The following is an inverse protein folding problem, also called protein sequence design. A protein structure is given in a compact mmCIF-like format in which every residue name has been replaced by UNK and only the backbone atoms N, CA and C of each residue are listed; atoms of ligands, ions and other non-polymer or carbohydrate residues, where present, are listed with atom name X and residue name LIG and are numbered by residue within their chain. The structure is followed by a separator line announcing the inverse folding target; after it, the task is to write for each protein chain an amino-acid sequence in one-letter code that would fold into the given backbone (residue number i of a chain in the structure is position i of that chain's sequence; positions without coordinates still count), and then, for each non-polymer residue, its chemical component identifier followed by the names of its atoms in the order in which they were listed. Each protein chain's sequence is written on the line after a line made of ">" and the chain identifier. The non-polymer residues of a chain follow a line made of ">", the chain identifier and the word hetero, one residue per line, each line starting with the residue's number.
data_IF_952698516390
#
_entry.id   IF_952698516390
#
_cell.length_a   1.000
_cell.length_b   1.000
_cell.length_c   1.000
_cell.angle_alpha   90.00
_cell.angle_beta   90.00
_cell.angle_gamma   90.00
#
_symmetry.space_group_name_H-M   'P 1'
#
loop_
_entity.id
_entity.type
_entity.pdbx_description
1 polymer ?
#
# COMPACT_ATOMS: atom_id res chain seq x y z
N UNK A 1 5.44 9.34 1.35
CA UNK A 1 6.21 7.64 1.17
C UNK A 1 7.03 7.72 0.56
N UNK A 2 6.56 6.74 -0.57
CA UNK A 2 7.66 6.76 -1.74
C UNK A 2 8.15 7.51 -2.56
N UNK A 3 7.23 8.42 -2.83
CA UNK A 3 8.11 9.82 -3.64
C UNK A 3 8.46 10.44 -2.53
N UNK A 4 8.75 10.54 -1.25
CA UNK A 4 9.71 11.11 -0.35
C UNK A 4 11.28 10.47 -0.03
N UNK A 5 10.66 9.02 -0.20
CA UNK A 5 11.74 7.81 -0.22
C UNK A 5 13.07 8.00 -1.53
N UNK A 6 12.01 8.11 -2.69
CA UNK A 6 12.85 7.98 -3.70
C UNK A 6 13.66 9.71 -4.48
N UNK A 7 13.39 10.60 -3.25
CA UNK A 7 13.56 12.32 -3.68
C UNK A 7 12.77 12.65 -4.61
N UNK A 8 11.86 12.18 -5.17
CA UNK A 8 10.77 12.53 -6.28
C UNK A 8 10.17 13.78 -6.02
N UNK A 9 9.91 14.90 -6.98
CA UNK A 9 8.57 15.68 -6.20
C UNK A 9 7.65 15.52 -5.48
N UNK A 10 7.00 16.18 -4.40
CA UNK A 10 5.91 15.46 -3.45
C UNK A 10 5.07 16.31 -4.08
N UNK A 11 3.86 15.62 -3.71
CA UNK A 11 2.53 16.18 -3.91
C UNK A 11 1.36 15.94 -3.08
N UNK A 12 0.27 17.04 -2.48
CA UNK A 12 -0.36 17.42 -1.48
C UNK A 12 -1.05 16.09 -1.83
N UNK A 13 -1.67 15.78 -0.37
CA UNK A 13 -2.35 14.61 -0.17
C UNK A 13 -3.28 14.72 -0.93
N UNK A 14 -4.49 15.68 -0.78
CA UNK A 14 -5.47 16.01 -1.74
C UNK A 14 -5.38 15.68 -3.53
N UNK A 15 -4.11 15.67 -4.57
CA UNK A 15 -3.65 15.67 -5.50
C UNK A 15 -3.28 14.64 -5.67
N UNK A 16 -2.58 13.63 -5.07
CA UNK A 16 -2.49 11.81 -4.53
C UNK A 16 -3.84 11.41 -4.59
N UNK A 17 -5.07 11.81 -3.91
CA UNK A 17 -5.93 11.19 -3.42
C UNK A 17 -7.16 11.07 -4.57
N UNK A 18 -7.39 12.42 -5.39
CA UNK A 18 -7.93 12.32 -6.55
C UNK A 18 -7.22 11.74 -7.72
N UNK A 19 -6.10 11.50 -7.82
CA UNK A 19 -5.47 10.71 -9.05
C UNK A 19 -5.29 9.27 -8.47
N UNK A 20 -5.67 9.04 -7.47
CA UNK A 20 -5.93 7.55 -6.94
C UNK A 20 -7.34 7.03 -6.95
N UNK A 21 -8.38 8.16 -7.10
CA UNK A 21 -10.07 7.79 -7.78
C UNK A 21 -10.29 7.78 -6.48
N UNK A 22 -9.86 8.49 -5.29
CA UNK A 22 -10.38 8.71 -4.29
C UNK A 22 -12.27 9.24 -3.92
N UNK A 23 -12.78 7.95 -3.27
CA UNK A 23 -14.08 8.57 -3.44
C UNK A 23 -14.66 8.36 -1.83
N UNK A 24 -14.75 9.41 -1.12
CA UNK A 24 -15.29 9.37 0.53
C UNK A 24 -17.15 10.32 0.25
N UNK A 25 -17.59 9.21 1.74
CA UNK A 25 -19.30 9.72 1.78
C UNK A 25 -19.15 11.22 1.86
N UNK A 26 -20.47 11.95 1.57
CA UNK A 26 -20.49 13.17 1.70
C UNK A 26 -19.76 13.46 2.80
N UNK A 27 -20.44 13.77 3.82
CA UNK A 27 -19.96 13.76 5.70
C UNK A 27 -18.23 14.40 5.71
N UNK A 28 -17.57 13.48 5.04
CA UNK A 28 -16.14 13.63 5.15
C UNK A 28 -15.36 13.97 4.31
N UNK A 29 -16.24 14.70 2.87
CA UNK A 29 -15.72 15.01 1.68
C UNK A 29 -14.69 16.90 2.14
N UNK A 30 -14.82 17.35 2.75
CA UNK A 30 -14.12 18.20 3.88
C UNK A 30 -12.63 17.97 4.14
N UNK A 31 -12.09 16.49 4.39
CA UNK A 31 -11.09 16.45 4.85
C UNK A 31 -10.19 15.75 3.64
N UNK A 32 -10.60 15.90 2.03
CA UNK A 32 -10.18 15.41 0.83
C UNK A 32 -11.45 16.41 -0.31
N UNK A 33 -11.01 17.99 -0.77
CA UNK A 33 -11.91 18.61 -1.26
C UNK A 33 -12.25 18.12 -2.58
N UNK A 34 -10.89 17.86 -3.02
CA UNK A 34 -10.50 17.48 -4.58
C UNK A 34 -10.81 15.96 -4.77
N UNK A 35 -11.75 15.30 -3.46
CA UNK A 35 -12.17 13.51 -4.00
C UNK A 35 -12.97 13.56 -5.12
N UNK A 36 -13.34 12.53 -5.86
CA UNK A 36 -14.24 11.88 -6.16
C UNK A 36 -15.34 12.05 -6.01
N UNK A 37 -16.64 12.47 -6.65
CA UNK A 37 -18.20 12.22 -6.54
C UNK A 37 -18.28 11.27 -7.12
N UNK A 38 -19.40 10.22 -6.21
CA UNK A 38 -19.75 9.08 -6.70
C UNK A 38 -20.45 8.13 -5.79
N UNK A 39 -21.44 7.35 -6.03
CA UNK A 39 -21.89 6.80 -5.21
C UNK A 39 -20.43 5.50 -4.32
N UNK A 40 -20.84 4.88 -3.32
CA UNK A 40 -19.73 3.94 -2.73
C UNK A 40 -19.86 3.20 -3.42
N UNK A 41 -18.31 3.12 -3.97
CA UNK A 41 -17.80 1.97 -4.51
C UNK A 41 -17.44 0.58 -3.93
N UNK A 42 -17.90 -0.49 -4.59
CA UNK A 42 -18.68 -2.01 -4.10
C UNK A 42 -17.05 -2.24 -2.83
N UNK A 43 -16.12 -2.02 -3.26
CA UNK A 43 -15.31 -1.97 -2.30
C UNK A 43 -15.01 -1.73 -0.83
N UNK A 44 -16.03 -0.51 -1.02
CA UNK A 44 -15.96 1.03 -0.07
C UNK A 44 -15.20 1.74 -0.29
N UNK A 45 -15.50 2.59 0.49
CA UNK A 45 -14.99 4.27 0.30
C UNK A 45 -13.60 4.29 0.57
N UNK A 46 -13.47 4.90 -0.16
CA UNK A 46 -11.09 5.07 -0.42
C UNK A 46 -11.02 4.72 -2.05
N UNK A 47 -9.49 4.70 -1.99
CA UNK A 47 -8.73 4.55 -3.44
C UNK A 47 -9.71 3.71 -4.54
N UNK A 48 -9.77 3.85 -5.73
CA UNK A 48 -9.95 2.52 -6.73
C UNK A 48 -8.75 2.39 -7.74
N UNK A 49 -7.79 1.90 -7.08
CA UNK A 49 -6.60 1.41 -7.63
C UNK A 49 -6.42 0.54 -8.40
N UNK A 50 -7.78 -0.74 -8.11
CA UNK A 50 -8.09 -1.49 -8.95
C UNK A 50 -9.25 -1.13 -10.28
N UNK A 51 -9.03 -0.13 -10.55
CA UNK A 51 -9.67 0.25 -11.74
C UNK A 51 -8.28 0.86 -12.56
N UNK A 52 -7.95 0.08 -13.77
CA UNK A 52 -6.24 0.97 -14.57
C UNK A 52 -6.47 2.20 -14.43
N UNK A 53 -7.16 2.87 -14.72
CA UNK A 53 -7.47 4.69 -14.90
C UNK A 53 -6.49 5.24 -13.62
N UNK A 54 -6.63 4.49 -12.31
CA UNK A 54 -6.64 5.18 -11.21
C UNK A 54 -5.77 4.04 -10.69
N UNK A 55 -4.52 3.07 -11.06
CA UNK A 55 -3.56 2.14 -10.47
C UNK A 55 -2.51 3.24 -10.17
N UNK A 56 -1.20 2.98 -9.60
CA UNK A 56 -0.13 3.57 -9.31
C UNK A 56 0.43 3.96 -11.15
N UNK A 57 0.62 2.95 -11.80
CA UNK A 57 1.09 2.93 -12.92
C UNK A 57 0.82 4.33 -13.78
N UNK A 58 -0.75 4.46 -13.84
CA UNK A 58 -1.11 5.55 -14.60
C UNK A 58 -0.76 6.50 -13.68
N UNK A 59 -1.00 6.78 -12.33
CA UNK A 59 -0.57 7.75 -11.20
C UNK A 59 0.77 8.05 -11.78
N UNK A 60 1.99 7.54 -11.97
CA UNK A 60 2.84 7.29 -12.22
C UNK A 60 3.19 7.90 -13.34
N UNK A 61 2.68 8.14 -14.49
CA UNK A 61 2.62 7.97 -15.78
C UNK A 61 2.42 9.57 -16.05
N UNK A 62 0.96 10.41 -15.43
CA UNK A 62 0.37 11.22 -15.49
C UNK A 62 1.09 12.25 -14.62
N UNK A 63 2.23 11.94 -13.73
CA UNK A 63 2.85 12.84 -13.15
C UNK A 63 4.65 12.72 -13.65
N UNK A 64 4.79 12.42 -14.67
CA UNK A 64 6.17 11.64 -15.39
C UNK A 64 7.23 11.15 -14.19
N UNK A 65 6.94 10.63 -13.20
CA UNK A 65 7.83 10.10 -12.46
C UNK A 65 8.18 8.28 -13.04
N UNK A 66 9.44 8.51 -13.29
CA UNK A 66 9.56 7.04 -13.85
C UNK A 66 9.89 5.52 -13.23
N UNK A 67 8.55 5.54 -12.88
CA UNK A 67 7.88 4.24 -11.95
C UNK A 67 6.94 3.86 -12.29
N UNK A 68 6.84 2.33 -12.29
CA UNK A 68 5.87 1.31 -12.33
C UNK A 68 5.50 0.67 -11.57
N UNK A 69 4.07 -0.14 -11.17
CA UNK A 69 3.54 -0.90 -10.12
C UNK A 69 3.36 -2.31 -10.96
N UNK A 70 3.85 -3.32 -9.82
CA UNK A 70 3.37 -5.09 -10.24
C UNK A 70 2.78 -5.24 -8.84
N UNK A 71 1.28 -5.79 -8.92
CA UNK A 71 0.65 -6.22 -7.83
C UNK A 71 1.28 -7.75 -7.68
N UNK A 72 1.82 -8.35 -6.34
CA UNK A 72 1.51 -9.89 -5.77
C UNK A 72 0.71 -10.31 -4.89
N UNK A 73 -0.02 -11.07 -5.58
CA UNK A 73 -1.11 -11.42 -4.49
C UNK A 73 -0.40 -12.70 -3.52
N UNK A 74 -1.09 -12.27 -2.29
CA UNK A 74 -0.17 -12.80 -1.12
C UNK A 74 -0.55 -14.56 -1.31
N UNK A 75 -1.73 -14.76 -1.99
CA UNK A 75 -1.79 -15.90 -2.62
C UNK A 75 -0.72 -16.65 -3.37
N UNK A 76 -0.05 -16.10 -3.66
CA UNK A 76 1.17 -16.43 -4.43
C UNK A 76 2.49 -17.20 -3.74
N UNK A 77 2.19 -16.40 -2.38
CA UNK A 77 3.06 -16.85 -1.34
C UNK A 77 2.97 -18.21 -1.15
N UNK A 78 3.50 -19.79 -0.85
CA UNK A 78 3.03 -20.53 -0.72
C UNK A 78 4.09 -21.06 0.72
N UNK A 79 5.25 -20.25 1.29
CA UNK A 79 5.63 -20.56 2.27
C UNK A 79 6.01 -18.93 2.77
N UNK A 80 6.70 -18.78 4.30
CA UNK A 80 6.85 -17.31 4.74
C UNK A 80 8.29 -17.57 4.37
N UNK A 81 9.11 -18.14 4.08
CA UNK A 81 10.84 -18.62 3.36
C UNK A 81 10.34 -17.88 1.72
N UNK A 82 9.87 -18.26 1.15
CA UNK A 82 9.44 -17.77 -0.02
C UNK A 82 8.82 -16.48 -0.25
N UNK A 83 7.53 -15.84 0.69
CA UNK A 83 7.78 -14.48 1.11
C UNK A 83 9.21 -13.36 1.74
N UNK A 84 9.45 -14.01 2.26
CA UNK A 84 10.99 -13.35 3.20
C UNK A 84 12.12 -13.08 2.00
N UNK A 85 12.24 -14.23 0.99
CA UNK A 85 13.01 -14.37 0.06
C UNK A 85 12.67 -12.89 -0.67
N UNK A 86 11.63 -13.19 -1.52
CA UNK A 86 10.64 -12.18 -2.26
C UNK A 86 10.85 -10.76 -1.48
N UNK A 87 10.86 -10.24 -0.17
CA UNK A 87 10.77 -9.20 0.15
C UNK A 87 12.17 -8.80 -0.09
N UNK A 88 13.37 -9.83 0.31
CA UNK A 88 14.66 -9.22 0.55
C UNK A 88 15.16 -8.70 -0.82
N UNK A 89 14.70 -9.97 -1.84
CA UNK A 89 15.34 -9.60 -2.95
C UNK A 89 15.25 -7.95 -4.05
N UNK A 90 13.70 -7.48 -3.56
CA UNK A 90 13.24 -6.52 -3.84
C UNK A 90 14.02 -5.21 -3.11
N UNK A 91 14.26 -5.72 -1.88
CA UNK A 91 14.48 -4.16 -1.36
C UNK A 91 16.07 -4.20 -1.77
N UNK A 92 16.74 -4.92 -1.80
CA UNK A 92 18.13 -5.23 -2.25
C UNK A 92 17.92 -4.37 -3.82
N UNK A 93 17.48 -4.59 -4.68
CA UNK A 93 16.95 -4.16 -6.23
C UNK A 93 16.07 -2.79 -5.59
N UNK A 94 16.43 -1.94 -4.94
CA UNK A 94 16.24 -1.05 -4.36
C UNK A 94 14.22 -0.37 -5.25
N UNK A 95 13.27 -1.60 -4.81
CA UNK A 95 12.16 -1.58 -5.37
C UNK A 95 11.40 -1.25 -3.68
N UNK A 96 10.35 -0.30 -3.88
CA UNK A 96 9.39 -0.10 -2.87
C UNK A 96 8.25 -1.49 -2.99
N UNK A 97 8.05 -1.61 -1.42
CA UNK A 97 7.15 -2.84 -1.27
C UNK A 97 5.73 -2.15 -0.51
N UNK A 98 4.69 -1.81 -1.14
CA UNK A 98 3.16 -1.49 -0.27
C UNK A 98 2.53 -2.24 -0.49
N UNK A 99 2.32 -2.96 1.05
CA UNK A 99 1.58 -4.16 1.52
C UNK A 99 0.16 -3.68 1.96
N UNK A 100 -0.68 -4.40 0.97
CA UNK A 100 -2.45 -4.19 2.04
C UNK A 100 -2.84 -5.37 2.36
N UNK A 101 -2.97 -5.26 4.10
CA UNK A 101 -3.19 -6.47 4.78
C UNK A 101 -4.58 -6.25 5.75
N UNK A 102 -5.50 -7.33 6.11
CA UNK A 102 -6.13 -7.66 7.07
C UNK A 102 -5.53 -6.40 8.25
N UNK A 103 -5.71 -5.30 8.86
CA UNK A 103 -4.99 -4.59 10.26
C UNK A 103 -5.38 -4.89 11.19
N UNK A 104 -6.90 -5.61 11.42
CA UNK A 104 -6.97 -6.23 12.94
C UNK A 104 -6.41 -7.32 13.02
N UNK A 105 -6.17 -8.19 12.34
CA UNK A 105 -5.58 -9.61 12.24
C UNK A 105 -3.95 -9.71 12.66
N UNK A 106 -3.54 -8.66 12.15
CA UNK A 106 -2.02 -8.57 12.09
C UNK A 106 -1.72 -7.52 13.74
N UNK A 107 -2.72 -7.39 14.22
CA UNK A 107 -2.53 -6.58 15.25
C UNK A 107 -3.40 -6.99 16.79
N UNK A 108 -4.05 -8.11 16.01
CA UNK A 108 -4.62 -8.90 16.99
C UNK A 108 -5.68 -7.92 17.70
N UNK A 109 -6.58 -7.06 17.05
CA UNK A 109 -7.35 -6.61 17.50
C UNK A 109 -8.86 -6.56 16.91
N UNK A 110 -9.65 -6.07 17.50
CA UNK A 110 -11.33 -6.50 16.99
C UNK A 110 -11.97 -6.00 15.96
N UNK A 111 -12.18 -6.67 14.71
CA UNK A 111 -13.21 -5.98 13.57
C UNK A 111 -12.25 -6.98 12.05
N UNK A 112 -12.31 -6.43 11.11
CA UNK A 112 -12.03 -6.57 9.76
C UNK A 112 -12.44 -5.38 8.99
N UNK A 113 -10.96 -4.99 8.65
CA UNK A 113 -10.63 -3.66 7.78
C UNK A 113 -9.25 -3.76 6.95
N UNK A 114 -8.93 -3.24 6.00
CA UNK A 114 -7.44 -3.39 5.61
C UNK A 114 -6.99 -1.89 5.63
N UNK A 115 -5.90 -2.33 5.44
CA UNK A 115 -4.56 -1.17 5.90
C UNK A 115 -3.21 -1.58 4.81
N UNK A 116 -2.97 -0.18 4.32
CA UNK A 116 -1.44 0.08 3.49
C UNK A 116 0.02 0.59 4.20
N UNK A 117 0.81 -0.02 4.25
CA UNK A 117 1.85 0.26 4.98
C UNK A 117 2.98 -0.41 3.92
N UNK A 118 4.17 0.63 3.76
CA UNK A 118 5.09 0.56 3.07
C UNK A 118 6.37 -0.30 3.86
N UNK A 119 6.43 -1.33 3.66
CA UNK A 119 7.92 -2.64 3.91
C UNK A 119 9.52 -1.18 3.93
N UNK A 120 9.45 -1.13 5.23
CA UNK A 120 10.66 -0.61 4.91
C UNK A 120 12.15 -1.22 5.02
N UNK A 121 11.82 -2.09 6.10
CA UNK A 121 13.11 -3.69 6.01
C UNK A 121 12.69 -5.15 6.55
N UNK A 122 13.56 -5.72 6.13
CA UNK A 122 13.38 -6.94 7.02
C UNK A 122 14.75 -7.38 7.79
N UNK A 123 14.26 -7.68 8.92
CA UNK A 123 15.26 -7.92 10.01
C UNK A 123 14.82 -9.84 10.78
N UNK A 124 16.13 -10.62 10.60
CA UNK A 124 15.71 -11.83 10.79
C UNK A 124 14.22 -12.09 10.15
N UNK A 125 13.50 -12.77 11.63
CA UNK A 125 12.05 -12.87 10.90
C UNK A 125 11.34 -11.85 11.03
N UNK A 126 11.29 -10.32 11.41
CA UNK A 126 10.62 -9.36 11.77
C UNK A 126 10.45 -8.57 10.23
N UNK A 127 9.82 -8.08 10.07
CA UNK A 127 9.63 -7.08 9.02
C UNK A 127 8.85 -5.75 9.66
N UNK A 128 9.47 -4.65 9.42
CA UNK A 128 9.91 -3.19 10.04
C UNK A 128 8.76 -2.76 8.64
N UNK A 129 7.59 -2.03 9.14
CA UNK A 129 6.39 -1.54 8.39
C UNK A 129 6.40 -0.19 9.10
N UNK A 130 6.42 0.95 7.82
CA UNK A 130 6.02 2.37 7.84
C UNK A 130 4.43 2.37 7.66
N UNK A 131 4.18 3.36 7.87
CA UNK A 131 2.21 3.80 8.36
C UNK A 131 2.38 5.02 7.91
N UNK A 132 0.92 5.22 6.64
CA UNK A 132 0.82 6.74 6.72
C UNK A 132 0.18 7.48 7.29
N UNK A 133 -0.41 7.07 8.37
CA UNK A 133 -1.02 7.44 9.83
C UNK A 133 -0.32 8.41 10.48
N UNK A 134 -0.15 9.64 10.69
CA UNK A 134 0.50 10.77 11.74
C UNK A 134 0.53 10.48 12.70
N UNK A 135 -0.47 9.73 13.49
CA UNK A 135 -0.36 9.00 15.14
C UNK A 135 0.09 8.03 15.47
N UNK A 136 0.95 7.19 13.89
CA UNK A 136 1.99 6.06 13.92
C UNK A 136 3.34 6.49 13.34
N UNK A 137 3.83 7.44 14.02
CA UNK A 137 5.08 8.48 13.29
C UNK A 137 6.20 7.32 13.39
N UNK A 138 5.93 6.14 14.21
CA UNK A 138 7.36 5.55 14.13
C UNK A 138 7.05 3.94 13.72
N UNK A 139 7.89 3.68 12.85
CA UNK A 139 7.78 2.11 12.00
C UNK A 139 7.80 1.36 13.22
N UNK A 140 6.31 -0.03 12.98
CA UNK A 140 6.39 -0.99 13.46
C UNK A 140 6.68 -2.57 13.32
N UNK A 141 7.51 -2.91 14.09
CA UNK A 141 7.77 -4.32 13.93
C UNK A 141 6.99 -5.14 14.11
N UNK A 142 6.77 -6.65 12.96
CA UNK A 142 5.69 -7.38 13.34
C UNK A 142 6.35 -8.80 12.21
N UNK A 143 6.07 -9.95 12.85
CA UNK A 143 6.44 -10.93 12.01
C UNK A 143 5.82 -11.19 11.16
N UNK A 144 7.09 -11.31 10.17
CA UNK A 144 6.53 -12.31 8.54
C UNK A 144 5.57 -13.13 8.40
N UNK A 145 5.55 -14.23 9.49
CA UNK A 145 4.60 -15.35 9.31
C UNK A 145 2.97 -14.05 9.87
N UNK A 146 2.72 -13.54 10.65
CA UNK A 146 1.70 -12.42 10.98
C UNK A 146 1.29 -11.96 9.83
N UNK A 147 2.28 -11.15 9.08
CA UNK A 147 2.48 -10.26 8.52
C UNK A 147 1.90 -10.88 6.71
N UNK A 148 2.19 -12.56 6.87
CA UNK A 148 1.88 -12.90 5.74
C UNK A 148 0.22 -13.65 5.80
N UNK A 149 0.30 -14.03 6.92
CA UNK A 149 -1.35 -14.73 7.41
C UNK A 149 -2.45 -13.53 7.41
N UNK A 150 -1.96 -11.93 7.73
CA UNK A 150 -2.66 -11.09 7.37
C UNK A 150 -3.20 -10.52 6.11
N UNK A 151 -1.73 -10.58 5.38
CA UNK A 151 -2.27 -10.08 3.71
C UNK A 151 -3.14 -11.61 3.62
N UNK A 152 -3.02 -12.95 3.79
CA UNK A 152 -3.54 -13.60 2.94
C UNK A 152 -5.12 -13.78 3.26
N UNK A 153 -5.32 -13.51 4.84
CA UNK A 153 -7.14 -13.39 4.68
C UNK A 153 -7.78 -11.44 5.20
N UNK A 154 -6.82 -10.80 3.30
CA UNK A 154 -7.64 -9.87 3.30
C UNK A 154 -7.88 -10.26 1.64
N UNK A 155 -9.07 -9.55 1.30
CA UNK A 155 -9.55 -9.65 -0.42
C UNK A 155 -8.52 -9.42 -1.12
N UNK A 156 -7.99 -8.29 -0.83
CA UNK A 156 -6.92 -7.45 -1.82
C UNK A 156 -5.54 -7.41 -1.17
N UNK A 157 -5.27 -8.37 -0.35
CA UNK A 157 -4.50 -8.68 0.23
C UNK A 157 -2.90 -9.03 -0.89
N UNK A 158 -1.60 -8.31 -0.30
CA UNK A 158 -0.55 -8.11 -1.28
C UNK A 158 -0.01 -7.76 -1.10
N UNK A 159 1.41 -7.31 -2.10
CA UNK A 159 2.21 -6.54 -2.87
C UNK A 159 2.13 -5.52 -3.61
N UNK A 160 1.93 -4.51 -3.58
CA UNK A 160 2.51 -3.51 -4.99
C UNK A 160 4.16 -3.36 -5.08
N UNK A 161 4.46 -3.83 -5.58
CA UNK A 161 6.09 -3.91 -5.96
C UNK A 161 5.87 -2.48 -6.79
N UNK A 162 6.37 -1.56 -6.81
CA UNK A 162 6.85 -0.22 -7.22
C UNK A 162 8.32 -0.30 -7.56
N UNK A 163 8.40 0.24 -8.71
CA UNK A 163 10.15 -0.61 -9.25
C UNK A 163 10.79 0.94 -10.17
N UNK A 164 11.56 1.32 -10.33
CA UNK A 164 12.02 1.92 -11.12
C UNK A 164 11.84 1.47 -13.32
N UNK A 165 11.47 2.24 -14.00
CA UNK A 165 11.39 2.30 -15.19
C UNK A 165 13.23 2.54 -16.01
N UNK A 166 13.60 1.37 -15.85
CA UNK A 166 14.96 1.38 -16.18
C UNK A 166 14.80 1.82 -18.09
#
# INVERSE_FOLDING_TARGET
>A
MILQRRKLPTLKQTDIAYDLGIVLPLKDRHLLPKSHKGRKPRAGWGTRINLKKYSFTEFFKRREYPLRETFWSAKQFSSVKKFKKFLIDNIEKENDLLVCFNYPMLYRIKGSWGHASLIEEVKGDNVILRDPNPKHRKARRVLLNDLLNALKNHHHGGVWLIESLR
#
